data_IF_430673622043
#
_entry.id   IF_430673622043
#
_cell.length_a   1.000
_cell.length_b   1.000
_cell.length_c   1.000
_cell.angle_alpha   90.00
_cell.angle_beta   90.00
_cell.angle_gamma   90.00
#
_symmetry.space_group_name_H-M   'P 1'
#
loop_
_entity.id
_entity.type
_entity.pdbx_description
1 polymer ?
#
# COMPACT_ATOMS: atom_id res chain seq x y z
N UNK A 1 21.27 -3.30 -12.39
CA UNK A 1 20.01 -2.85 -12.67
C UNK A 1 18.64 -2.19 -11.63
N UNK A 2 18.18 -1.20 -11.28
CA UNK A 2 16.85 -1.03 -10.69
C UNK A 2 16.46 0.22 -11.30
N UNK A 3 15.36 -0.35 -11.54
CA UNK A 3 13.96 0.98 -12.07
C UNK A 3 13.00 1.32 -11.24
N UNK A 4 12.64 2.49 -11.13
CA UNK A 4 11.16 2.77 -10.79
C UNK A 4 10.10 2.88 -11.61
N UNK A 5 9.17 1.94 -11.43
CA UNK A 5 8.02 2.17 -11.79
C UNK A 5 6.65 2.86 -10.79
N UNK A 6 6.04 4.34 -11.20
CA UNK A 6 5.34 4.90 -10.72
C UNK A 6 3.93 4.56 -11.51
N UNK A 7 3.04 3.91 -10.90
CA UNK A 7 1.06 3.83 -11.56
C UNK A 7 0.51 4.77 -10.99
N UNK A 8 -0.25 5.41 -11.64
CA UNK A 8 -1.28 6.77 -11.25
C UNK A 8 -2.44 5.45 -12.00
N UNK A 9 -3.48 6.07 -11.32
CA UNK A 9 -4.97 5.93 -11.44
C UNK A 9 -5.51 6.67 -11.77
N UNK A 10 -6.23 6.99 -13.07
CA UNK A 10 -7.23 8.24 -13.63
C UNK A 10 -7.27 9.22 -12.47
N UNK A 11 -7.45 10.37 -12.53
CA UNK A 11 -8.46 11.11 -11.39
C UNK A 11 -9.94 10.95 -11.61
N UNK A 12 -10.83 11.50 -10.08
CA UNK A 12 -12.52 11.07 -10.97
C UNK A 12 -13.02 11.80 -11.93
N UNK A 13 -13.33 10.76 -12.46
CA UNK A 13 -14.78 11.38 -13.69
C UNK A 13 -15.66 11.57 -12.95
N UNK A 14 -17.39 12.70 -14.14
CA UNK A 14 -18.34 13.30 -13.60
C UNK A 14 -19.08 11.51 -13.36
N UNK A 15 -18.23 10.03 -14.33
CA UNK A 15 -19.01 9.17 -13.82
C UNK A 15 -18.29 8.35 -12.63
N UNK A 16 -17.82 8.77 -12.19
CA UNK A 16 -16.73 8.01 -10.83
C UNK A 16 -18.21 8.33 -9.70
N UNK A 17 -17.56 10.32 -9.26
CA UNK A 17 -18.44 11.16 -8.72
C UNK A 17 -19.82 10.49 -8.64
N UNK A 18 -20.99 9.53 -9.49
CA UNK A 18 -21.72 9.40 -9.26
C UNK A 18 -21.80 7.83 -9.63
N UNK A 19 -20.98 7.00 -9.28
CA UNK A 19 -20.63 5.82 -8.94
C UNK A 19 -21.43 4.81 -10.33
N UNK A 20 -21.00 5.41 -11.33
CA UNK A 20 -21.09 4.77 -12.78
C UNK A 20 -20.32 3.65 -13.24
N UNK A 21 -20.25 2.76 -13.70
CA UNK A 21 -19.30 1.78 -14.36
C UNK A 21 -19.24 2.47 -15.97
N UNK A 22 -17.87 2.39 -16.39
CA UNK A 22 -17.75 3.00 -17.27
C UNK A 22 -16.92 2.15 -18.36
N UNK A 23 -15.95 1.48 -18.15
CA UNK A 23 -15.25 0.31 -19.10
C UNK A 23 -14.48 1.50 -20.04
N UNK A 24 -14.96 1.31 -21.39
CA UNK A 24 -14.23 2.10 -22.32
C UNK A 24 -14.95 3.38 -22.86
N UNK A 25 -15.99 3.71 -22.16
CA UNK A 25 -16.31 5.05 -22.57
C UNK A 25 -15.49 6.21 -21.69
N UNK A 26 -15.75 7.32 -22.57
CA UNK A 26 -14.65 8.27 -21.80
C UNK A 26 -15.51 9.64 -21.15
N UNK A 27 -15.90 9.52 -20.03
CA UNK A 27 -16.64 10.98 -19.45
C UNK A 27 -15.45 11.72 -18.57
N UNK A 28 -15.50 12.82 -18.80
CA UNK A 28 -14.70 14.23 -18.74
C UNK A 28 -14.47 13.90 -17.20
N UNK A 29 -13.56 14.14 -17.08
CA UNK A 29 -13.18 14.83 -14.91
C UNK A 29 -13.74 15.59 -14.31
N UNK A 30 -14.18 14.96 -13.45
CA UNK A 30 -14.93 16.38 -12.73
C UNK A 30 -14.22 17.12 -11.99
N UNK A 31 -15.07 18.37 -11.65
CA UNK A 31 -13.96 19.87 -10.86
C UNK A 31 -12.87 18.83 -9.76
N UNK A 32 -13.39 17.72 -8.93
CA UNK A 32 -12.56 17.14 -7.79
C UNK A 32 -11.21 16.50 -8.63
N UNK A 33 -12.08 15.70 -9.72
CA UNK A 33 -10.89 15.25 -10.47
C UNK A 33 -10.04 16.29 -11.11
N UNK A 34 -10.39 17.84 -11.71
CA UNK A 34 -9.32 18.96 -11.70
C UNK A 34 -8.46 18.80 -11.03
N UNK A 35 -8.89 18.85 -9.35
CA UNK A 35 -8.29 19.60 -8.33
C UNK A 35 -7.12 18.42 -7.92
N UNK A 36 -7.65 17.05 -7.95
CA UNK A 36 -6.64 16.05 -7.63
C UNK A 36 -5.49 16.00 -9.14
N UNK A 37 -5.84 16.25 -10.17
CA UNK A 37 -4.78 16.10 -11.30
C UNK A 37 -3.99 17.55 -10.98
N UNK A 38 -4.16 18.86 -10.55
CA UNK A 38 -3.82 19.80 -9.75
C UNK A 38 -2.77 19.69 -8.45
N UNK A 39 -2.85 18.87 -7.56
CA UNK A 39 -2.19 18.24 -6.71
C UNK A 39 -1.73 17.06 -7.42
N UNK A 40 -2.06 16.26 -7.97
CA UNK A 40 -0.57 15.34 -8.83
C UNK A 40 0.29 15.64 -9.22
N UNK A 41 0.33 16.99 -10.07
CA UNK A 41 0.84 17.95 -10.64
C UNK A 41 2.07 18.42 -9.86
N UNK A 42 1.60 18.87 -8.35
CA UNK A 42 2.14 19.67 -7.65
C UNK A 42 3.10 18.70 -6.74
N UNK A 43 2.69 17.43 -6.74
CA UNK A 43 3.02 16.34 -5.31
C UNK A 43 4.96 15.59 -6.52
N UNK A 44 4.22 15.85 -7.98
CA UNK A 44 4.69 15.02 -8.48
C UNK A 44 6.44 16.06 -9.51
N UNK A 45 6.11 17.39 -9.13
CA UNK A 45 6.62 18.53 -9.58
C UNK A 45 8.22 18.49 -9.68
N UNK A 46 9.04 17.68 -8.33
CA UNK A 46 10.40 17.70 -8.58
C UNK A 46 10.98 16.50 -9.00
N UNK A 47 10.03 15.52 -9.33
CA UNK A 47 10.20 14.33 -10.03
C UNK A 47 10.78 14.32 -11.42
N UNK A 48 11.24 13.66 -12.04
CA UNK A 48 11.97 13.69 -13.63
C UNK A 48 11.52 12.11 -13.77
N UNK A 49 10.30 11.62 -14.62
CA UNK A 49 10.78 10.85 -15.53
C UNK A 49 10.76 10.68 -16.58
N UNK A 50 11.88 9.54 -17.17
CA UNK A 50 12.13 8.88 -18.26
C UNK A 50 11.65 8.64 -19.23
N UNK A 51 10.30 8.37 -19.08
CA UNK A 51 9.45 8.02 -19.50
C UNK A 51 7.87 7.80 -18.50
N UNK A 52 7.26 8.17 -19.86
CA UNK A 52 5.52 8.44 -19.59
C UNK A 52 4.84 7.46 -20.68
N UNK A 53 4.07 6.16 -20.18
CA UNK A 53 3.24 5.74 -20.52
C UNK A 53 1.91 6.17 -20.19
N UNK A 54 0.64 6.06 -21.54
CA UNK A 54 -0.32 6.37 -21.01
C UNK A 54 -1.59 5.57 -21.86
N UNK A 55 -2.34 4.72 -20.79
CA UNK A 55 -3.59 4.59 -20.82
C UNK A 55 -4.13 5.23 -22.18
N UNK A 56 -4.72 4.72 -23.83
CA UNK A 56 -5.75 5.38 -24.65
C UNK A 56 -6.89 5.88 -24.46
N UNK A 57 -7.36 6.12 -23.15
CA UNK A 57 -8.59 6.75 -22.65
C UNK A 57 -8.45 8.07 -22.43
N UNK A 58 -9.64 8.70 -22.59
CA UNK A 58 -9.23 10.15 -22.43
C UNK A 58 -9.00 11.26 -21.03
N UNK A 59 -10.06 9.95 -20.03
CA UNK A 59 -9.85 10.32 -18.87
C UNK A 59 -8.33 10.00 -18.61
N UNK A 60 -7.31 8.57 -18.66
CA UNK A 60 -5.70 8.83 -18.79
C UNK A 60 -4.86 9.77 -19.20
N UNK A 61 -5.44 10.17 -20.46
CA UNK A 61 -4.75 11.60 -21.08
C UNK A 61 -4.61 12.08 -20.39
N UNK A 62 -6.18 12.98 -20.19
CA UNK A 62 -6.44 14.48 -19.16
C UNK A 62 -5.73 14.34 -18.04
N UNK A 63 -6.06 13.49 -17.53
CA UNK A 63 -4.96 13.12 -15.65
C UNK A 63 -2.65 13.27 -16.45
N UNK A 64 -2.70 12.36 -17.45
CA UNK A 64 -1.39 12.54 -18.21
C UNK A 64 -1.10 13.73 -18.14
N UNK A 65 -1.74 14.68 -18.99
CA UNK A 65 -1.67 15.90 -19.47
C UNK A 65 -1.38 16.96 -18.23
N UNK A 66 -2.00 16.62 -17.14
CA UNK A 66 -1.70 17.76 -16.13
C UNK A 66 -0.65 17.35 -15.28
N UNK A 67 -0.24 16.44 -15.57
CA UNK A 67 1.50 16.05 -14.86
C UNK A 67 2.36 16.21 -15.64
N UNK A 68 2.95 15.88 -17.12
CA UNK A 68 3.99 16.00 -17.65
C UNK A 68 3.42 16.61 -19.01
N UNK A 69 2.34 17.16 -19.60
CA UNK A 69 2.30 17.94 -20.49
C UNK A 69 1.72 17.02 -21.68
N UNK A 70 2.21 16.87 -22.77
CA UNK A 70 1.87 16.27 -24.21
C UNK A 70 2.66 15.16 -23.85
N UNK A 71 4.30 14.97 -22.95
CA UNK A 71 5.64 14.43 -23.53
C UNK A 71 5.40 12.66 -22.97
N UNK A 72 4.27 11.63 -23.42
CA UNK A 72 3.93 10.37 -23.25
C UNK A 72 3.60 9.97 -24.32
N UNK A 73 3.97 8.32 -24.25
CA UNK A 73 3.33 7.67 -24.96
C UNK A 73 2.21 6.58 -24.56
N UNK A 74 1.48 6.33 -25.76
CA UNK A 74 0.25 5.67 -25.60
C UNK A 74 0.48 4.18 -25.87
N UNK A 75 0.13 3.33 -24.88
CA UNK A 75 -0.02 2.00 -24.77
C UNK A 75 -0.84 1.21 -24.56
N UNK A 76 -1.83 0.75 -25.39
CA UNK A 76 -3.05 0.10 -25.64
C UNK A 76 -3.28 -1.42 -24.29
N UNK A 77 -2.23 -1.67 -24.16
CA UNK A 77 -2.76 -2.83 -23.20
C UNK A 77 -2.46 -2.45 -21.84
N UNK A 78 -2.74 -1.15 -21.49
CA UNK A 78 -3.03 -0.25 -20.28
C UNK A 78 -4.30 -0.35 -20.48
N UNK A 79 -5.08 0.08 -21.21
CA UNK A 79 -6.79 0.37 -21.24
C UNK A 79 -7.51 -0.51 -19.65
N UNK A 80 -8.69 0.17 -19.66
CA UNK A 80 -10.10 -0.50 -18.95
C UNK A 80 -10.45 -1.75 -19.53
N UNK A 81 -10.60 -2.83 -19.03
CA UNK A 81 -11.24 -3.40 -19.91
C UNK A 81 -13.09 -3.12 -20.01
N UNK A 82 -12.97 -3.29 -21.20
CA UNK A 82 -14.48 -3.33 -21.44
C UNK A 82 -16.16 -3.70 -20.54
N UNK A 83 -16.90 -3.31 -19.89
CA UNK A 83 -17.68 -3.60 -19.21
C UNK A 83 -19.52 -3.66 -19.86
N UNK A 84 -19.14 -3.63 -21.30
CA UNK A 84 -20.23 -4.06 -21.86
C UNK A 84 -21.85 -3.16 -21.50
N UNK A 85 -22.55 -4.19 -21.57
CA UNK A 85 -24.06 -4.00 -20.43
C UNK A 85 -23.94 -3.16 -19.28
N UNK A 86 -23.23 -3.01 -18.40
CA UNK A 86 -23.03 -2.16 -17.56
C UNK A 86 -22.29 -1.38 -17.40
N UNK A 87 -21.88 -0.86 -18.19
CA UNK A 87 -21.99 0.76 -19.02
C UNK A 87 -22.84 1.59 -18.29
N UNK A 88 -22.94 3.17 -17.72
CA UNK A 88 -23.97 3.75 -17.36
C UNK A 88 -24.37 3.26 -16.28
N UNK A 89 -24.26 2.05 -15.72
CA UNK A 89 -24.33 1.49 -14.55
C UNK A 89 -23.90 1.40 -13.32
N UNK A 90 -24.85 1.39 -12.25
CA UNK A 90 -24.36 1.58 -10.80
C UNK A 90 -24.25 0.40 -10.07
N UNK A 91 -23.84 0.92 -9.34
CA UNK A 91 -23.18 -0.98 -7.91
C UNK A 91 -24.72 -1.05 -7.67
N UNK A 92 -25.53 -0.36 -7.72
CA UNK A 92 -26.97 -1.13 -7.08
C UNK A 92 -27.53 -1.62 -8.47
N UNK A 93 -27.92 -0.79 -9.35
CA UNK A 93 -28.60 -1.67 -10.51
C UNK A 93 -28.01 -2.79 -11.20
N UNK A 94 -26.19 -2.86 -11.22
CA UNK A 94 -25.95 -3.95 -11.43
C UNK A 94 -25.76 -5.44 -10.52
N UNK A 95 -25.84 -4.87 -8.96
CA UNK A 95 -26.14 -6.35 -8.25
C UNK A 95 -27.74 -6.77 -8.26
N UNK A 96 -28.70 -5.77 -8.76
CA UNK A 96 -30.04 -6.13 -8.84
C UNK A 96 -30.33 -6.90 -10.03
N UNK A 97 -29.83 -6.64 -11.05
CA UNK A 97 -29.15 -7.26 -12.83
C UNK A 97 -28.71 -8.71 -12.73
N UNK A 98 -27.62 -8.23 -12.30
CA UNK A 98 -26.22 -9.53 -12.69
C UNK A 98 -25.86 -9.78 -11.22
N UNK A 99 -26.79 -10.18 -10.12
CA UNK A 99 -26.17 -10.76 -8.93
C UNK A 99 -25.16 -11.70 -8.70
N UNK A 100 -24.96 -12.71 -9.38
CA UNK A 100 -24.09 -13.59 -9.49
C UNK A 100 -23.02 -12.93 -10.04
N UNK A 101 -22.46 -12.77 -11.26
CA UNK A 101 -21.50 -11.93 -11.80
C UNK A 101 -21.04 -11.01 -11.54
N UNK A 102 -21.63 -10.27 -10.60
CA UNK A 102 -20.82 -9.30 -9.75
C UNK A 102 -20.49 -9.39 -8.84
N UNK A 103 -20.99 -10.46 -7.79
CA UNK A 103 -20.95 -11.64 -6.42
C UNK A 103 -19.53 -12.16 -6.34
N UNK A 104 -19.41 -12.38 -7.84
CA UNK A 104 -17.74 -13.23 -8.38
C UNK A 104 -16.89 -12.09 -8.61
N UNK A 105 -17.01 -11.01 -9.27
CA UNK A 105 -16.63 -9.75 -9.72
C UNK A 105 -15.69 -9.54 -8.35
N UNK A 106 -16.88 -9.09 -7.38
CA UNK A 106 -16.40 -8.37 -5.75
C UNK A 106 -15.73 -9.64 -5.00
N UNK A 107 -15.71 -10.83 -5.43
CA UNK A 107 -14.73 -12.16 -4.94
C UNK A 107 -13.44 -12.42 -5.70
N UNK A 108 -13.10 -11.35 -6.76
CA UNK A 108 -12.01 -11.25 -7.56
C UNK A 108 -11.85 -12.55 -8.11
N UNK A 109 -13.15 -13.65 -8.31
CA UNK A 109 -13.02 -14.18 -9.14
C UNK A 109 -12.80 -14.02 -11.08
N UNK A 110 -11.93 -14.57 -11.42
CA UNK A 110 -11.91 -14.53 -13.11
C UNK A 110 -12.96 -14.56 -14.20
N UNK A 111 -13.54 -13.04 -14.20
CA UNK A 111 -14.85 -12.67 -14.78
C UNK A 111 -14.73 -12.41 -15.97
N UNK A 112 -15.25 -12.38 -16.96
CA UNK A 112 -15.90 -12.15 -18.39
C UNK A 112 -16.17 -11.11 -18.41
N UNK A 113 -15.77 -9.55 -18.30
CA UNK A 113 -16.13 -8.71 -18.28
C UNK A 113 -16.33 -8.47 -19.98
N UNK A 114 -17.36 -8.39 -20.44
CA UNK A 114 -17.63 -7.76 -22.01
C UNK A 114 -17.18 -8.85 -23.28
N UNK A 115 -16.15 -8.77 -23.81
CA UNK A 115 -15.17 -9.55 -24.87
C UNK A 115 -13.39 -9.73 -23.64
N UNK A 116 -13.65 -9.41 -22.06
CA UNK A 116 -12.45 -9.60 -22.18
C UNK A 116 -12.45 -10.10 -20.29
N UNK A 117 -11.15 -11.32 -20.36
CA UNK A 117 -11.56 -12.22 -18.74
C UNK A 117 -10.17 -11.31 -17.84
N UNK A 118 -10.69 -11.02 -16.58
CA UNK A 118 -9.20 -10.21 -15.56
C UNK A 118 -8.12 -10.99 -15.71
N UNK A 119 -7.87 -12.13 -15.98
CA UNK A 119 -6.82 -12.85 -16.24
C UNK A 119 -6.09 -12.03 -17.66
N UNK A 120 -7.48 -11.90 -19.09
CA UNK A 120 -6.54 -11.50 -19.70
C UNK A 120 -5.70 -9.98 -20.02
N UNK A 121 -6.79 -9.39 -18.82
CA UNK A 121 -6.32 -7.77 -18.35
C UNK A 121 -5.22 -7.99 -17.55
N UNK A 122 -4.73 -9.04 -17.15
CA UNK A 122 -3.99 -9.31 -16.01
C UNK A 122 -2.48 -9.41 -16.92
N UNK A 123 -2.62 -10.54 -17.73
CA UNK A 123 -1.38 -10.81 -18.86
C UNK A 123 -1.51 -9.75 -19.79
N UNK A 124 -2.24 -9.11 -19.96
CA UNK A 124 -1.88 -7.94 -21.27
C UNK A 124 -1.35 -6.59 -20.28
N UNK A 125 -1.27 -6.09 -19.33
CA UNK A 125 -0.64 -5.50 -18.62
C UNK A 125 0.54 -5.58 -17.75
N UNK A 126 0.82 -6.85 -17.42
CA UNK A 126 1.78 -7.75 -17.01
C UNK A 126 2.88 -7.84 -18.19
N UNK A 127 2.73 -7.57 -19.83
CA UNK A 127 3.51 -8.12 -20.42
C UNK A 127 3.86 -6.71 -20.83
N UNK A 128 3.29 -5.49 -20.88
CA UNK A 128 3.49 -4.09 -21.23
C UNK A 128 4.40 -3.93 -20.07
N UNK A 129 4.47 -4.09 -18.76
CA UNK A 129 5.03 -4.09 -17.87
C UNK A 129 6.71 -4.49 -17.91
N UNK A 130 6.36 -5.43 -18.34
CA UNK A 130 8.02 -6.82 -18.23
C UNK A 130 8.59 -5.52 -19.52
N UNK A 131 7.92 -5.24 -20.84
CA UNK A 131 8.87 -4.50 -22.17
C UNK A 131 8.93 -2.85 -21.35
N UNK A 132 8.50 -2.75 -20.33
CA UNK A 132 8.86 -0.92 -19.98
C UNK A 132 10.03 -1.05 -19.16
N UNK A 133 10.28 -2.67 -18.17
CA UNK A 133 11.30 -2.60 -17.44
C UNK A 133 12.64 -3.01 -18.60
N UNK A 134 12.12 -4.16 -19.22
CA UNK A 134 13.70 -4.59 -20.29
C UNK A 134 14.04 -3.56 -21.15
N UNK A 135 12.82 -2.65 -21.45
CA UNK A 135 13.81 -1.41 -22.16
C UNK A 135 14.29 -0.20 -21.02
N UNK A 136 14.25 -0.55 -19.95
CA UNK A 136 14.88 0.57 -19.05
C UNK A 136 16.54 0.52 -18.81
N UNK A 137 17.10 1.41 -18.55
CA UNK A 137 18.42 1.85 -18.09
C UNK A 137 18.30 2.00 -16.67
N UNK A 138 19.48 1.70 -15.81
CA UNK A 138 19.48 1.59 -14.71
C UNK A 138 19.78 3.02 -14.26
N UNK A 139 18.45 3.20 -13.09
CA UNK A 139 18.04 3.90 -12.57
C UNK A 139 16.98 4.95 -13.37
N UNK A 140 15.99 4.56 -14.49
CA UNK A 140 15.20 5.02 -15.00
C UNK A 140 13.91 5.04 -14.17
N UNK A 141 13.32 6.37 -13.88
CA UNK A 141 11.85 6.32 -13.62
C UNK A 141 10.80 6.36 -14.44
N UNK A 142 9.97 5.17 -14.08
CA UNK A 142 9.03 5.12 -15.43
C UNK A 142 7.25 5.55 -15.31
N UNK A 143 6.67 6.24 -15.69
CA UNK A 143 5.14 6.53 -15.29
C UNK A 143 4.08 5.91 -16.31
N UNK A 144 3.51 5.53 -15.77
CA UNK A 144 2.01 4.63 -16.21
C UNK A 144 0.73 5.48 -15.65
N UNK A 145 -0.05 6.06 -16.38
CA UNK A 145 -1.40 6.57 -16.38
C UNK A 145 -2.66 5.46 -16.58
N UNK A 146 -3.46 5.06 -15.71
CA UNK A 146 -4.04 3.85 -15.93
C UNK A 146 -5.63 4.02 -15.65
N UNK A 147 -5.79 2.59 -15.55
CA UNK A 147 -7.32 2.53 -14.61
C UNK A 147 -7.09 1.87 -13.80
N UNK A 148 -8.46 1.87 -12.50
CA UNK A 148 -8.89 0.92 -11.50
C UNK A 148 -8.87 -0.28 -11.70
N UNK A 149 -9.45 -1.21 -12.56
CA UNK A 149 -9.58 -2.91 -12.51
C UNK A 149 -8.00 -3.20 -13.36
N UNK A 150 -7.42 -2.09 -14.12
CA UNK A 150 -6.59 -2.48 -15.01
C UNK A 150 -5.12 -2.54 -14.23
N UNK A 151 -5.01 -1.51 -13.53
CA UNK A 151 -4.24 -1.77 -12.35
C UNK A 151 -4.37 -2.98 -10.84
N UNK A 152 -5.26 -2.53 -11.05
CA UNK A 152 -5.44 -3.94 -10.19
C UNK A 152 -5.25 -5.19 -10.33
N UNK A 153 -5.56 -5.69 -11.42
CA UNK A 153 -4.99 -7.00 -12.21
C UNK A 153 -3.78 -6.83 -12.22
N UNK A 154 -2.88 -5.93 -13.22
CA UNK A 154 -1.67 -5.69 -12.95
C UNK A 154 -1.21 -6.06 -11.61
N UNK A 155 -1.53 -5.68 -10.90
CA UNK A 155 -0.92 -5.31 -9.22
C UNK A 155 -0.78 -6.95 -8.64
N UNK A 156 -1.92 -7.93 -8.56
CA UNK A 156 -2.61 -8.94 -8.25
C UNK A 156 -1.40 -10.22 -9.07
N UNK A 157 -0.63 -9.59 -10.16
CA UNK A 157 -0.13 -10.60 -10.80
C UNK A 157 1.46 -10.07 -10.21
N UNK A 158 1.72 -8.88 -10.65
CA UNK A 158 3.28 -8.06 -9.95
C UNK A 158 3.31 -8.93 -8.36
N UNK A 159 2.54 -8.72 -7.80
CA UNK A 159 2.38 -9.24 -6.06
C UNK A 159 2.92 -10.49 -6.02
N UNK A 160 2.68 -11.61 -6.99
CA UNK A 160 2.69 -12.84 -7.28
C UNK A 160 1.22 -13.74 -6.90
N UNK A 161 0.48 -13.16 -7.58
CA UNK A 161 -0.60 -14.21 -6.77
C UNK A 161 -1.94 -13.97 -5.94
N UNK A 162 -1.76 -12.80 -5.20
CA UNK A 162 -1.89 -12.04 -3.09
C UNK A 162 -3.90 -13.31 -4.02
N UNK A 163 -4.09 -13.38 -2.41
CA UNK A 163 -5.73 -13.86 -2.17
C UNK A 163 -6.77 -13.24 -2.92
N UNK A 164 -7.41 -14.23 -3.38
CA UNK A 164 -8.79 -13.26 -3.85
C UNK A 164 -9.00 -12.26 -3.25
N UNK A 165 -9.65 -10.80 -3.63
CA UNK A 165 -10.15 -10.38 -3.11
C UNK A 165 -9.25 -9.37 -1.71
N UNK A 166 -8.05 -9.52 -1.17
CA UNK A 166 -7.39 -9.20 -0.49
C UNK A 166 -6.67 -7.49 -0.63
N UNK A 167 -7.03 -7.11 -1.89
CA UNK A 167 -6.57 -6.10 -2.49
C UNK A 167 -7.87 -5.07 -2.39
N UNK A 168 -7.84 -3.98 -1.93
CA UNK A 168 -8.95 -3.24 -2.59
C UNK A 168 -8.29 -2.58 -3.57
N UNK A 169 -10.06 -1.91 -4.25
CA UNK A 169 -9.64 -1.28 -5.52
C UNK A 169 -8.95 0.29 -5.76
N UNK A 170 -8.11 0.47 -6.33
CA UNK A 170 -7.15 1.70 -6.47
C UNK A 170 -8.13 3.24 -6.21
N UNK A 171 -7.85 3.99 -5.43
CA UNK A 171 -8.55 5.09 -5.45
C UNK A 171 -8.03 6.27 -6.34
N UNK A 172 -9.28 6.89 -7.32
CA UNK A 172 -8.49 8.07 -7.93
C UNK A 172 -7.77 8.81 -8.00
N UNK A 173 -6.79 9.23 -9.16
CA UNK A 173 -5.52 9.46 -8.91
C UNK A 173 -4.65 9.07 -7.38
N UNK A 174 -4.73 7.49 -6.67
CA UNK A 174 -3.91 7.31 -6.15
C UNK A 174 -2.58 6.42 -6.90
N UNK A 175 -1.77 6.51 -6.46
CA UNK A 175 -0.31 5.98 -6.71
C UNK A 175 0.40 4.87 -6.28
N UNK A 176 0.98 4.15 -6.69
CA UNK A 176 1.58 2.85 -6.41
C UNK A 176 3.24 2.98 -7.09
N UNK A 177 4.31 3.36 -6.03
CA UNK A 177 5.41 3.02 -6.54
C UNK A 177 5.96 1.49 -6.37
N UNK A 178 6.28 1.07 -7.50
CA UNK A 178 7.17 -0.39 -7.86
C UNK A 178 9.15 -0.05 -7.61
N UNK A 179 9.67 -0.70 -6.99
CA UNK A 179 10.89 -1.01 -7.56
C UNK A 179 11.40 -1.96 -8.11
N UNK A 180 11.66 -2.22 -9.12
CA UNK A 180 12.08 -3.47 -9.66
C UNK A 180 13.76 -3.53 -9.89
N UNK A 181 14.52 -4.37 -8.98
CA UNK A 181 15.57 -5.12 -9.10
C UNK A 181 16.40 -6.01 -9.44
N UNK A 182 17.07 -6.33 -10.62
CA UNK A 182 16.91 -8.12 -11.11
C UNK A 182 15.83 -8.58 -11.27
N UNK A 183 15.40 -9.65 -10.95
CA UNK A 183 13.71 -10.51 -10.73
C UNK A 183 13.15 -10.01 -9.93
N UNK A 184 13.49 -8.78 -8.77
CA UNK A 184 13.07 -8.96 -7.77
C UNK A 184 11.78 -7.59 -7.99
N UNK A 185 10.71 -7.55 -7.51
CA UNK A 185 9.76 -6.92 -7.67
C UNK A 185 9.28 -6.06 -6.45
N UNK A 186 9.65 -5.01 -5.65
CA UNK A 186 9.15 -4.63 -4.07
C UNK A 186 8.02 -3.34 -4.10
N UNK A 187 7.14 -3.90 -4.22
CA UNK A 187 6.12 -2.29 -3.74
C UNK A 187 6.88 -1.75 -2.64
N UNK A 188 7.13 -0.03 -3.14
CA UNK A 188 7.71 0.30 -1.90
C UNK A 188 6.59 1.55 -1.45
N UNK A 189 5.64 1.27 -2.34
CA UNK A 189 4.11 2.29 -1.88
C UNK A 189 3.53 1.37 -2.64
N UNK A 190 1.73 1.31 -2.25
CA UNK A 190 0.46 1.08 -2.96
C UNK A 190 -0.72 1.37 -2.52
N UNK A 191 -1.30 2.70 -3.45
CA UNK A 191 -2.54 3.21 -4.10
C UNK A 191 -2.03 4.22 -2.52
N UNK A 192 -1.35 5.49 -2.97
CA UNK A 192 -1.19 6.31 -1.51
C UNK A 192 -2.01 7.51 -2.12
N UNK A 193 -2.52 8.25 -1.50
CA UNK A 193 -3.40 9.22 -1.57
C UNK A 193 -2.75 10.53 -0.91
N UNK A 194 -1.83 10.35 -0.57
CA UNK A 194 -0.89 11.27 0.70
C UNK A 194 -0.98 12.80 -0.01
N UNK A 195 -1.32 13.33 -1.36
CA UNK A 195 -1.54 14.25 -2.00
C UNK A 195 -2.91 14.50 -2.51
N UNK A 196 -3.36 14.13 -1.29
CA UNK A 196 -5.18 14.86 -1.83
C UNK A 196 -5.98 14.69 -0.48
N UNK A 197 -4.72 15.87 0.63
CA UNK A 197 -5.13 15.68 1.75
C UNK A 197 -5.48 14.13 2.62
N UNK A 198 -4.74 13.85 3.80
CA UNK A 198 -5.32 12.79 4.21
C UNK A 198 -6.57 12.16 4.40
N UNK A 199 -7.17 12.24 3.21
CA UNK A 199 -8.72 11.92 3.52
C UNK A 199 -8.59 10.64 3.28
N UNK A 200 -8.64 10.16 4.61
CA UNK A 200 -8.92 8.88 5.24
C UNK A 200 -10.16 8.87 5.30
N UNK A 201 -10.83 7.94 4.49
CA UNK A 201 -12.48 7.67 4.52
C UNK A 201 -12.87 7.28 5.57
N UNK A 202 -13.80 7.17 6.46
CA UNK A 202 -14.72 6.46 7.18
C UNK A 202 -14.92 5.01 6.44
N UNK A 203 -15.02 4.42 7.30
CA UNK A 203 -15.40 2.76 6.82
C UNK A 203 -16.87 2.61 6.90
N UNK A 204 -17.51 1.55 6.10
CA UNK A 204 -18.83 1.36 6.23
C UNK A 204 -19.10 1.09 7.46
N UNK A 205 -20.68 0.60 7.80
CA UNK A 205 -21.33 0.67 9.01
C UNK A 205 -20.76 -0.96 9.08
N UNK A 206 -20.64 -2.14 8.39
CA UNK A 206 -20.15 -3.03 8.49
C UNK A 206 -18.53 -3.57 8.28
N UNK A 207 -17.95 -2.25 8.38
CA UNK A 207 -16.32 -2.77 7.84
C UNK A 207 -16.12 -2.16 9.34
N UNK A 208 -14.18 -2.52 9.61
CA UNK A 208 -13.31 -1.84 10.60
C UNK A 208 -12.23 -1.50 9.82
N UNK A 209 -12.36 -0.31 10.11
CA UNK A 209 -10.55 0.30 9.28
C UNK A 209 -9.91 0.41 10.35
N UNK A 210 -8.58 -0.86 10.02
CA UNK A 210 -7.15 -0.56 10.96
C UNK A 210 -6.00 0.61 10.07
N UNK A 211 -5.44 1.81 11.21
CA UNK A 211 -4.83 2.38 10.23
C UNK A 211 -3.30 1.64 10.92
N UNK A 212 -2.65 0.97 10.52
CA UNK A 212 -1.22 0.54 10.87
C UNK A 212 -0.10 1.12 10.54
N UNK A 213 0.60 1.87 11.70
CA UNK A 213 1.55 3.16 11.74
C UNK A 213 2.53 2.06 12.42
N UNK A 214 3.76 2.89 11.82
CA UNK A 214 5.19 2.55 12.14
C UNK A 214 5.73 3.56 13.61
N UNK A 215 6.06 3.18 14.23
CA UNK A 215 7.04 4.37 15.03
C UNK A 215 7.78 4.89 14.31
N UNK A 216 8.07 6.28 15.25
CA UNK A 216 9.33 7.01 14.85
C UNK A 216 10.76 6.72 14.84
N UNK A 217 11.33 7.14 13.93
CA UNK A 217 12.68 7.28 13.84
C UNK A 217 13.68 7.27 15.21
N UNK A 218 14.14 6.26 15.31
CA UNK A 218 15.02 6.17 16.51
C UNK A 218 16.55 6.15 16.09
N UNK A 219 17.43 6.51 17.22
CA UNK A 219 19.06 5.97 16.56
C UNK A 219 19.33 4.70 15.89
N UNK A 220 18.90 3.58 16.58
CA UNK A 220 19.26 2.40 15.86
C UNK A 220 18.85 2.26 14.44
N UNK A 221 17.45 3.17 14.39
CA UNK A 221 17.02 3.34 12.95
C UNK A 221 18.66 4.24 11.85
N UNK A 222 18.98 5.08 12.33
CA UNK A 222 20.04 6.17 12.25
C UNK A 222 21.35 5.11 12.05
N UNK A 223 21.34 4.50 13.15
CA UNK A 223 22.86 3.74 12.73
C UNK A 223 22.91 2.22 11.49
N UNK A 224 21.34 1.89 11.08
CA UNK A 224 21.38 0.62 10.45
C UNK A 224 20.70 -0.24 11.27
N UNK A 225 20.95 -0.34 12.47
CA UNK A 225 21.07 -1.40 13.68
C UNK A 225 19.58 -2.17 13.52
N UNK A 226 19.43 -3.17 13.75
CA UNK A 226 18.29 -4.20 13.61
C UNK A 226 17.70 -4.01 15.30
N UNK A 227 17.04 -3.11 15.81
CA UNK A 227 16.67 -3.06 17.03
C UNK A 227 16.01 -4.15 17.89
N UNK A 228 15.22 -4.76 17.22
CA UNK A 228 14.13 -6.24 17.41
C UNK A 228 13.27 -5.62 19.01
N UNK A 229 13.51 -6.22 19.79
CA UNK A 229 12.58 -6.14 20.87
C UNK A 229 13.12 -5.42 22.20
N UNK A 230 14.74 -4.68 22.24
CA UNK A 230 14.98 -3.34 22.54
C UNK A 230 14.83 -2.79 22.75
N UNK A 231 14.30 -2.05 23.96
CA UNK A 231 13.95 -0.76 24.42
C UNK A 231 14.68 0.27 23.36
N UNK A 232 14.35 1.53 23.09
CA UNK A 232 14.30 2.41 22.37
C UNK A 232 13.89 3.44 22.53
N UNK A 233 14.32 4.73 22.54
CA UNK A 233 14.07 5.96 22.25
C UNK A 233 13.90 6.66 20.92
N UNK A 234 12.79 7.68 20.64
CA UNK A 234 12.60 8.43 19.63
C UNK A 234 14.01 9.01 19.18
N UNK A 235 14.05 9.48 18.22
CA UNK A 235 15.14 10.34 17.98
C UNK A 235 14.44 11.54 18.26
N UNK A 236 15.32 13.00 18.00
CA UNK A 236 14.76 14.58 17.67
C UNK A 236 13.87 14.91 16.63
N UNK A 237 13.90 14.30 15.42
CA UNK A 237 13.35 13.99 14.35
C UNK A 237 11.90 13.05 14.58
N UNK A 238 12.09 11.44 15.13
CA UNK A 238 11.32 10.86 15.61
C UNK A 238 10.42 11.11 16.26
N UNK A 239 10.59 11.87 17.12
CA UNK A 239 9.19 13.29 17.86
C UNK A 239 9.33 14.02 16.92
N UNK A 240 9.70 14.55 16.62
CA UNK A 240 9.16 15.59 15.02
C UNK A 240 7.47 15.06 13.95
N UNK A 241 8.39 13.75 13.76
CA UNK A 241 7.51 12.78 12.62
C UNK A 241 6.19 12.40 13.97
N UNK A 242 6.28 12.13 14.41
CA UNK A 242 5.52 11.78 15.81
C UNK A 242 3.99 12.99 15.91
N UNK A 243 4.66 14.11 16.20
CA UNK A 243 3.79 15.19 16.43
C UNK A 243 3.18 15.46 15.02
N UNK A 244 3.59 15.69 13.91
CA UNK A 244 3.38 15.74 12.32
C UNK A 244 1.98 14.45 12.05
N UNK A 245 2.49 13.09 12.27
CA UNK A 245 1.31 12.62 12.38
C UNK A 245 -0.03 12.82 12.91
N UNK A 246 0.39 13.32 14.24
CA UNK A 246 -0.78 13.94 15.18
C UNK A 246 -1.97 14.57 14.53
N UNK A 247 -0.91 16.06 14.07
CA UNK A 247 -1.65 16.61 13.33
C UNK A 247 -2.34 16.28 12.17
N UNK A 248 -1.94 15.35 11.39
CA UNK A 248 -3.03 14.87 10.54
C UNK A 248 -4.71 14.87 10.94
N UNK A 249 -4.50 14.57 12.26
CA UNK A 249 -6.43 14.50 13.19
C UNK A 249 -6.95 13.23 11.87
N UNK A 250 -6.48 12.14 11.95
CA UNK A 250 -6.93 11.11 11.27
C UNK A 250 -8.40 10.29 12.27
N UNK A 251 -9.45 10.34 11.84
CA UNK A 251 -10.50 10.27 11.78
C UNK A 251 -10.42 8.47 12.89
N UNK A 252 -9.58 8.59 14.18
CA UNK A 252 -9.26 7.80 14.59
C UNK A 252 -10.46 7.40 16.26
N UNK A 253 -10.92 6.29 16.03
CA UNK A 253 -12.02 6.17 17.16
C UNK A 253 -11.31 5.68 19.02
N UNK A 254 -9.96 4.69 18.69
CA UNK A 254 -9.22 4.11 19.52
C UNK A 254 -7.77 3.97 18.90
N UNK A 255 -6.76 4.03 19.82
CA UNK A 255 -5.57 4.20 19.13
C UNK A 255 -4.75 3.01 20.78
N UNK A 256 -4.11 2.00 19.60
CA UNK A 256 -3.20 0.70 20.03
C UNK A 256 -1.77 0.75 20.09
N UNK A 257 -1.01 0.29 20.80
CA UNK A 257 0.55 0.44 20.66
C UNK A 257 0.66 -0.64 21.09
N UNK A 258 2.22 -0.89 20.39
CA UNK A 258 3.33 -2.16 20.54
C UNK A 258 3.74 -1.33 22.13
N UNK A 259 4.01 -2.07 23.40
CA UNK A 259 4.19 -2.00 24.61
C UNK A 259 5.60 -0.96 24.15
N UNK A 260 6.39 -1.22 23.40
CA UNK A 260 7.76 -0.70 23.22
C UNK A 260 8.29 0.66 23.19
N UNK A 261 8.66 1.55 23.79
CA UNK A 261 8.67 2.99 24.10
C UNK A 261 8.80 3.87 23.00
N UNK A 262 9.60 3.39 21.35
CA UNK A 262 9.14 4.32 20.63
C UNK A 262 7.90 4.26 20.10
N UNK A 263 7.07 3.13 20.08
CA UNK A 263 6.21 3.08 19.62
C UNK A 263 4.98 3.44 20.61
N UNK A 264 5.23 3.39 21.51
CA UNK A 264 3.93 4.53 22.84
C UNK A 264 4.52 5.72 22.35
N UNK A 265 5.51 6.35 22.44
CA UNK A 265 5.58 7.18 22.29
C UNK A 265 5.11 8.23 21.04
N UNK A 266 5.55 6.96 19.65
CA UNK A 266 4.47 7.89 18.65
C UNK A 266 2.68 7.68 18.62
N UNK A 267 2.79 6.75 19.72
CA UNK A 267 0.83 6.36 19.59
C UNK A 267 0.45 7.18 20.52
N UNK A 268 1.24 8.22 21.66
CA UNK A 268 1.31 9.60 22.78
C UNK A 268 0.07 10.70 21.90
N UNK A 269 1.29 10.67 20.48
CA UNK A 269 1.05 12.00 19.42
C UNK A 269 -0.11 11.58 18.61
N UNK A 270 -0.27 10.49 18.68
CA UNK A 270 -2.08 10.28 18.08
C UNK A 270 -2.98 10.32 18.97
N UNK A 271 -3.00 9.78 20.42
CA UNK A 271 -4.10 9.73 21.27
C UNK A 271 -4.31 11.21 22.08
N UNK A 272 -3.07 11.98 22.26
CA UNK A 272 -3.42 13.42 22.84
C UNK A 272 -4.71 13.97 22.11
N UNK A 273 -4.38 14.23 20.38
CA UNK A 273 -4.90 15.00 19.64
C UNK A 273 -6.46 14.37 19.55
N UNK A 274 -7.04 13.03 20.12
CA UNK A 274 -8.25 12.94 19.99
C UNK A 274 -8.45 12.95 21.25
N UNK A 275 -7.65 13.06 22.39
CA UNK A 275 -8.52 12.92 23.98
C UNK A 275 -8.41 11.83 24.35
N UNK A 276 -7.58 10.88 23.40
CA UNK A 276 -7.83 9.09 24.55
C UNK A 276 -6.96 8.82 24.94
N UNK A 277 -7.03 7.53 25.57
CA UNK A 277 -5.73 6.66 26.10
C UNK A 277 -4.65 6.16 24.82
N UNK A 278 -3.86 5.04 25.47
CA UNK A 278 -2.99 4.51 24.20
C UNK A 278 -3.33 2.95 25.21
N UNK A 279 -4.01 2.25 24.11
CA UNK A 279 -4.07 1.07 24.92
C UNK A 279 -2.66 -0.21 24.08
N UNK A 280 -1.70 -1.05 25.55
CA UNK A 280 -0.84 -1.25 25.29
C UNK A 280 -1.16 -3.04 24.80
N UNK A 281 -0.69 -3.45 23.48
CA UNK A 281 -0.60 -4.14 22.92
C UNK A 281 0.36 -5.52 22.50
N UNK A 282 1.19 -6.38 23.28
CA UNK A 282 1.92 -7.06 23.31
C UNK A 282 2.50 -7.44 21.99
N UNK A 283 1.07 -8.24 21.47
CA UNK A 283 1.63 -8.84 20.34
C UNK A 283 1.63 -8.34 18.79
N UNK A 284 1.77 -6.86 19.15
CA UNK A 284 2.54 -6.46 18.06
C UNK A 284 3.53 -5.42 18.16
N UNK A 285 4.34 -6.07 19.22
CA UNK A 285 5.81 -6.11 19.09
C UNK A 285 6.54 -6.46 17.89
N UNK A 286 7.70 -5.41 17.87
CA UNK A 286 8.31 -5.63 16.50
C UNK A 286 9.31 -7.36 16.93
N UNK A 287 9.89 -7.92 15.16
CA UNK A 287 10.74 -9.46 15.90
C UNK A 287 11.27 -9.61 16.58
N UNK A 288 11.19 -9.95 17.71
CA UNK A 288 12.58 -10.75 18.59
C UNK A 288 13.95 -11.18 17.33
N UNK A 289 15.17 -10.25 17.30
CA UNK A 289 16.05 -10.68 16.52
C UNK A 289 16.96 -11.82 17.65
N UNK A 290 16.93 -11.81 18.89
CA UNK A 290 17.68 -12.59 19.41
C UNK A 290 19.39 -11.95 19.77
N UNK A 291 20.10 -12.37 19.49
CA UNK A 291 21.79 -12.00 19.54
C UNK A 291 21.75 -11.30 18.44
N UNK A 292 21.19 -11.46 17.28
CA UNK A 292 21.60 -10.39 16.38
C UNK A 292 20.88 -8.17 17.03
N UNK A 293 20.15 -8.43 17.88
CA UNK A 293 20.02 -7.26 18.09
C UNK A 293 20.75 -5.94 18.69
N UNK A 294 21.02 -5.03 18.15
CA UNK A 294 21.90 -3.85 18.36
C UNK A 294 23.05 -4.23 16.91
N UNK A 295 22.57 -4.96 16.57
CA UNK A 295 23.70 -5.48 15.27
C UNK A 295 23.57 -4.74 13.92
N UNK A 296 24.51 -4.56 12.97
CA UNK A 296 24.22 -4.40 11.40
C UNK A 296 24.07 -5.21 10.73
N UNK A 297 23.34 -5.10 10.12
CA UNK A 297 23.27 -6.45 8.74
C UNK A 297 24.29 -7.07 8.01
N UNK A 298 25.82 -6.10 8.18
CA UNK A 298 26.63 -6.29 7.68
C UNK A 298 27.73 -7.06 8.56
N UNK A 299 27.30 -6.89 10.26
CA UNK A 299 27.76 -7.44 11.28
C UNK A 299 27.25 -8.92 11.21
N UNK A 300 26.14 -8.83 11.16
CA UNK A 300 25.06 -10.09 11.51
C UNK A 300 26.10 -11.11 10.17
N UNK A 301 25.77 -10.49 9.05
CA UNK A 301 26.39 -11.35 7.58
C UNK A 301 27.97 -12.04 8.04
N UNK A 302 28.69 -11.07 8.74
CA UNK A 302 29.89 -11.63 9.13
C UNK A 302 29.96 -12.50 10.32
N UNK A 303 29.82 -12.41 11.27
CA UNK A 303 29.00 -13.13 12.10
C UNK A 303 28.74 -14.18 12.29
N UNK A 304 27.17 -14.14 11.49
CA UNK A 304 26.60 -15.31 11.70
C UNK A 304 26.43 -15.80 10.38
N UNK A 305 27.61 -15.65 9.12
CA UNK A 305 27.31 -16.39 7.96
C UNK A 305 26.29 -17.44 7.53
N UNK A 306 26.33 -18.61 8.15
CA UNK A 306 25.71 -19.83 8.19
C UNK A 306 23.90 -19.66 7.92
N UNK A 307 23.36 -18.68 9.18
CA UNK A 307 22.23 -18.30 9.43
C UNK A 307 22.03 -16.84 8.50
N UNK A 308 22.98 -16.02 7.95
CA UNK A 308 22.25 -15.12 7.37
C UNK A 308 21.93 -15.58 5.95
N UNK A 309 22.76 -16.69 4.86
CA UNK A 309 22.76 -17.56 3.96
C UNK A 309 21.59 -18.11 3.97
N UNK A 310 21.22 -19.26 5.00
CA UNK A 310 19.82 -19.99 5.31
C UNK A 310 18.49 -18.89 5.06
N UNK A 311 18.52 -18.01 5.72
CA UNK A 311 17.68 -17.11 5.84
C UNK A 311 17.60 -15.99 4.58
N UNK A 312 18.52 -15.55 4.20
CA UNK A 312 18.65 -14.49 2.66
C UNK A 312 18.92 -15.26 1.35
N UNK A 313 19.26 -16.33 1.03
CA UNK A 313 19.30 -16.61 0.01
C UNK A 313 18.82 -18.20 -0.43
N UNK A 314 18.84 -18.81 1.10
CA UNK A 314 18.13 -20.28 1.29
C UNK A 314 16.54 -20.31 1.54
N UNK A 315 16.38 -19.42 2.22
CA UNK A 315 14.66 -18.80 2.10
C UNK A 315 14.27 -19.56 2.92
N UNK A 316 14.74 -20.14 3.73
CA UNK A 316 14.46 -21.03 5.65
C UNK A 316 13.81 -20.19 6.25
N UNK A 317 12.84 -20.52 6.92
CA UNK A 317 12.24 -19.54 8.09
C UNK A 317 13.17 -19.67 9.57
N UNK A 318 13.98 -19.14 9.52
CA UNK A 318 14.71 -19.71 10.80
C UNK A 318 14.86 -18.85 11.77
N UNK A 319 14.69 -19.04 13.23
CA UNK A 319 14.85 -17.86 14.08
C UNK A 319 15.97 -16.86 14.24
N UNK A 320 15.65 -15.33 14.02
CA UNK A 320 16.59 -14.14 13.68
C UNK A 320 17.47 -14.27 15.02
N UNK A 321 19.19 -14.63 14.97
CA UNK A 321 19.79 -14.60 16.01
C UNK A 321 19.23 -15.87 16.93
N UNK A 322 19.44 -16.73 16.03
CA UNK A 322 19.54 -18.14 16.91
C UNK A 322 18.57 -18.48 17.87
N UNK A 323 17.75 -17.27 18.31
CA UNK A 323 17.08 -17.45 19.94
C UNK A 323 15.79 -16.98 19.83
N UNK A 324 15.34 -16.32 18.11
CA UNK A 324 14.38 -15.05 18.12
C UNK A 324 13.62 -16.11 17.69
N UNK A 325 12.81 -15.10 17.06
CA UNK A 325 11.24 -15.64 15.93
C UNK A 325 11.83 -15.32 14.76
N UNK A 326 11.06 -16.59 14.11
CA UNK A 326 10.64 -16.62 13.05
C UNK A 326 9.75 -15.55 11.83
N UNK A 327 9.77 -15.55 10.80
CA UNK A 327 9.61 -14.40 10.42
C UNK A 327 7.38 -15.40 10.56
N UNK A 328 7.17 -16.43 10.76
CA UNK A 328 5.39 -17.20 10.60
C UNK A 328 5.22 -16.51 12.15
N UNK A 329 6.20 -16.96 13.31
CA UNK A 329 5.81 -16.49 14.20
C UNK A 329 5.47 -15.40 14.59
N UNK A 330 6.06 -14.47 13.87
CA UNK A 330 5.63 -12.53 13.98
C UNK A 330 4.33 -12.20 12.96
N UNK A 331 4.09 -13.38 11.81
CA UNK A 331 3.26 -13.19 11.25
C UNK A 331 1.85 -13.51 11.99
N UNK A 332 2.02 -14.37 12.60
CA UNK A 332 0.73 -15.45 13.19
C UNK A 332 0.58 -14.54 14.28
N UNK A 333 0.95 -14.04 15.31
CA UNK A 333 1.10 -13.50 16.69
C UNK A 333 0.24 -12.02 16.53
N UNK A 334 0.92 -11.35 15.24
CA UNK A 334 0.43 -9.93 15.11
C UNK A 334 -0.79 -9.99 14.19
N UNK A 335 -1.49 -10.85 13.39
CA UNK A 335 -2.46 -10.91 12.46
C UNK A 335 -3.43 -11.50 13.66
N UNK A 336 -3.32 -12.51 14.62
CA UNK A 336 -4.36 -12.75 15.55
C UNK A 336 -4.53 -11.93 16.63
N UNK A 337 -3.74 -10.53 17.07
CA UNK A 337 -3.71 -9.72 17.68
C UNK A 337 -4.91 -8.49 17.07
N UNK A 338 -4.33 -7.71 15.86
CA UNK A 338 -5.18 -7.49 14.85
C UNK A 338 -6.19 -7.86 14.45
N UNK A 339 -6.51 -8.68 14.07
CA UNK A 339 -7.86 -9.27 13.69
C UNK A 339 -8.79 -9.47 14.92
N UNK A 340 -8.48 -9.67 16.21
CA UNK A 340 -9.33 -9.57 17.70
C UNK A 340 -9.82 -8.09 17.56
N UNK A 341 -8.76 -7.03 17.53
CA UNK A 341 -9.11 -5.50 17.64
C UNK A 341 -9.93 -5.23 16.34
N UNK A 342 -9.87 -5.85 15.73
CA UNK A 342 -11.04 -5.31 14.21
C UNK A 342 -12.15 -5.61 14.37
N UNK A 343 -12.68 -7.07 15.18
CA UNK A 343 -13.73 -7.56 15.60
C UNK A 343 -14.46 -6.68 16.68
N UNK A 344 -13.71 -6.18 17.49
CA UNK A 344 -14.19 -5.31 18.77
C UNK A 344 -15.07 -3.63 17.97
N UNK A 345 -14.43 -3.90 17.02
CA UNK A 345 -14.74 -2.16 16.32
C UNK A 345 -15.10 -1.97 14.82
N UNK A 346 -16.21 -2.85 14.71
CA UNK A 346 -17.23 -2.72 13.63
C UNK A 346 -17.63 -1.21 13.43
N UNK A 347 -17.75 -0.90 12.47
CA UNK A 347 -18.36 0.76 12.05
C UNK A 347 -16.87 1.89 12.55
N UNK A 348 -15.60 1.27 12.94
CA UNK A 348 -15.10 2.36 13.70
C UNK A 348 -13.68 2.16 13.04
N UNK A 349 -12.82 3.17 12.79
CA UNK A 349 -11.17 3.31 12.78
C UNK A 349 -10.31 3.21 13.82
N UNK A 350 -9.71 2.62 13.71
CA UNK A 350 -8.34 2.37 14.78
C UNK A 350 -7.64 2.54 14.07
N UNK A 351 -6.14 3.33 15.17
CA UNK A 351 -4.94 3.12 15.03
C UNK A 351 -4.27 1.92 15.94
N UNK A 352 -2.99 1.62 14.79
CA UNK A 352 -2.38 0.23 15.69
C UNK A 352 -0.78 1.00 15.41
N UNK A 353 -0.12 1.10 16.55
CA UNK A 353 1.52 1.50 16.42
C UNK A 353 1.84 0.58 16.63
N UNK A 354 2.94 -0.02 15.71
CA UNK A 354 3.80 -0.83 15.72
C UNK A 354 4.99 -0.75 15.07
N UNK A 355 5.77 -2.11 13.98
CA UNK A 355 6.77 -2.02 13.88
C UNK A 355 7.27 -1.75 12.54
N UNK A 356 8.35 -1.76 11.79
CA UNK A 356 8.14 -1.99 10.08
C UNK A 356 7.99 -3.22 10.07
N UNK A 357 8.44 -4.31 10.62
CA UNK A 357 9.08 -5.54 10.35
C UNK A 357 7.42 -6.34 10.75
N UNK A 358 7.41 -6.35 11.53
CA UNK A 358 5.57 -6.84 12.10
C UNK A 358 4.83 -6.33 11.80
N UNK A 359 4.52 -5.38 10.84
CA UNK A 359 3.75 -4.78 10.04
C UNK A 359 3.45 -5.00 8.75
N UNK A 360 4.77 -5.07 7.99
CA UNK A 360 5.01 -6.08 7.00
C UNK A 360 4.52 -7.33 7.32
N UNK A 361 4.70 -8.36 7.98
CA UNK A 361 4.60 -9.77 8.27
C UNK A 361 3.24 -9.93 8.27
N UNK A 362 2.52 -8.85 8.66
CA UNK A 362 0.71 -8.77 9.09
C UNK A 362 0.11 -8.56 7.71
N UNK A 363 0.36 -7.51 6.76
CA UNK A 363 -0.11 -7.29 5.88
C UNK A 363 0.10 -8.11 4.45
N UNK A 364 1.15 -9.00 4.55
CA UNK A 364 1.57 -10.31 3.93
C UNK A 364 0.55 -11.27 4.16
N UNK A 365 0.37 -11.31 5.04
CA UNK A 365 -0.78 -12.22 5.80
C UNK A 365 -1.62 -12.11 5.41
N UNK A 366 -2.23 -10.62 5.11
CA UNK A 366 -3.48 -10.41 4.67
C UNK A 366 -3.58 -10.46 2.93
N UNK A 367 -2.55 -9.96 2.50
CA UNK A 367 -2.84 -11.22 0.87
C UNK A 367 -1.91 -12.54 0.97
N UNK A 368 -1.91 -12.98 2.09
CA UNK A 368 -2.01 -14.78 1.52
C UNK A 368 -0.83 -14.53 1.40
N UNK A 369 0.06 -14.07 1.78
CA UNK A 369 1.60 -14.49 1.81
C UNK A 369 2.38 -15.30 2.95
N UNK A 370 2.87 -16.07 2.94
CA UNK A 370 3.56 -16.37 4.24
C UNK A 370 5.53 -15.96 3.95
N UNK A 371 6.55 -16.86 4.34
CA UNK A 371 7.64 -17.07 4.20
C UNK A 371 8.07 -18.04 2.83
N UNK A 372 8.50 -18.12 2.05
CA UNK A 372 9.87 -16.77 2.35
C UNK A 372 9.40 -15.50 1.31
N UNK A 373 8.31 -15.25 1.01
CA UNK A 373 7.28 -13.95 -0.03
C UNK A 373 7.41 -12.42 0.62
N UNK A 374 8.43 -12.70 1.74
CA UNK A 374 8.57 -10.93 2.40
C UNK A 374 8.68 -9.74 1.73
N UNK A 375 9.48 -9.95 0.54
CA UNK A 375 10.62 -8.60 -0.29
C UNK A 375 9.46 -8.14 -1.24
N UNK A 376 8.21 -8.74 -1.37
CA UNK A 376 7.14 -8.46 -2.47
C UNK A 376 6.89 -6.80 -1.60
N UNK A 377 6.80 -6.49 -0.44
CA UNK A 377 6.34 -5.09 -0.01
C UNK A 377 7.82 -4.47 1.12
N UNK A 378 7.82 -3.30 0.72
CA UNK A 378 8.88 -2.29 1.24
C UNK A 378 9.17 -2.58 2.82
N UNK A 379 9.89 -2.12 3.61
CA UNK A 379 9.84 -2.03 5.24
C UNK A 379 8.96 -1.11 5.35
N UNK A 380 7.72 -0.85 6.22
CA UNK A 380 6.96 0.50 6.57
C UNK A 380 8.07 1.60 6.85
N UNK A 381 7.56 2.97 6.17
CA UNK A 381 8.19 3.96 6.68
C UNK A 381 8.09 4.41 8.14
N UNK A 382 9.49 5.43 8.86
CA UNK A 382 8.75 5.46 10.11
C UNK A 382 7.96 6.87 10.39
N UNK A 383 6.74 6.64 10.99
CA UNK A 383 5.60 7.47 11.25
C UNK A 383 4.64 6.91 9.45
N UNK A 384 5.30 6.14 8.88
CA UNK A 384 4.40 5.97 7.75
C UNK A 384 3.45 5.09 8.20
N UNK A 385 2.18 4.88 7.23
CA UNK A 385 1.28 4.09 7.50
C UNK A 385 0.16 3.04 6.78
N UNK A 386 -0.26 2.06 6.64
CA UNK A 386 -0.87 1.25 6.08
C UNK A 386 -2.15 1.58 5.95
N UNK A 387 -3.38 1.42 5.03
CA UNK A 387 -4.66 0.90 5.61
C UNK A 387 -5.29 -0.20 5.09
N UNK A 388 -5.49 -1.18 6.72
CA UNK A 388 -6.51 -2.23 5.92
C UNK A 388 -7.69 -2.38 6.54
N UNK A 389 -8.73 -3.39 6.02
CA UNK A 389 -10.29 -2.92 6.05
C UNK A 389 -10.40 -3.98 6.29
N UNK A 390 -11.22 -4.72 7.15
CA UNK A 390 -11.79 -5.41 7.16
C UNK A 390 -13.43 -5.62 6.91
N UNK A 391 -13.96 -6.16 5.99
CA UNK A 391 -14.76 -6.81 5.29
C UNK A 391 -15.72 -7.86 5.64
N UNK A 392 -17.16 -8.08 6.15
CA UNK A 392 -18.12 -9.57 5.65
C UNK A 392 -17.25 -10.38 5.06
N UNK A 393 -16.74 -9.80 3.79
CA UNK A 393 -16.12 -10.97 2.69
C UNK A 393 -15.11 -10.79 2.84
N UNK A 394 -13.88 -10.45 3.80
CA UNK A 394 -12.96 -10.57 3.98
C UNK A 394 -11.89 -9.06 4.22
N UNK A 395 -10.44 -9.34 4.92
CA UNK A 395 -9.44 -8.40 5.17
C UNK A 395 -9.11 -7.76 3.36
N UNK A 396 -8.50 -6.98 3.42
CA UNK A 396 -8.32 -5.90 2.17
C UNK A 396 -7.25 -5.08 2.50
N UNK A 397 -6.40 -4.58 1.87
CA UNK A 397 -4.96 -3.74 1.87
C UNK A 397 -5.65 -2.86 0.74
N UNK A 398 -5.98 -1.85 1.75
CA UNK A 398 -6.35 -0.41 1.13
C UNK A 398 -5.40 0.46 0.30
N UNK A 399 -4.21 0.87 1.58
CA UNK A 399 -3.18 1.69 0.85
C UNK A 399 -1.61 0.97 1.85
N UNK A 400 -0.39 1.06 1.31
CA UNK A 400 0.77 0.77 2.33
C UNK A 400 1.78 2.42 1.60
N UNK A 401 2.43 2.44 2.92
CA UNK A 401 3.22 3.55 3.02
C UNK A 401 3.31 4.63 2.83
N UNK A 402 2.21 5.34 3.38
CA UNK A 402 1.66 6.25 3.00
C UNK A 402 2.00 7.68 4.44
N UNK A 403 2.82 8.55 3.71
CA UNK A 403 2.98 9.37 5.31
C UNK A 403 2.90 10.91 4.24
N UNK A 404 1.91 11.54 4.81
CA UNK A 404 1.49 13.37 3.86
C UNK A 404 2.45 13.61 4.65
N UNK A 405 1.96 13.45 6.29
CA UNK A 405 2.84 14.48 7.26
C UNK A 405 4.47 14.35 6.89
N UNK A 406 5.11 14.03 6.48
CA UNK A 406 6.53 14.04 6.48
C UNK A 406 6.87 14.91 5.23
N UNK A 407 5.77 15.43 4.09
CA UNK A 407 6.32 16.26 3.09
C UNK A 407 5.53 17.36 3.51
N UNK A 408 6.41 18.65 2.52
CA UNK A 408 6.30 19.96 2.75
C UNK A 408 4.69 20.49 2.79
N UNK A 409 4.06 21.00 3.50
CA UNK A 409 2.76 20.92 3.49
C UNK A 409 2.02 21.51 2.11
N UNK A 410 2.67 22.71 1.38
CA UNK A 410 2.40 23.03 0.16
C UNK A 410 2.29 21.89 -1.06
N UNK A 411 3.28 20.86 -0.75
CA UNK A 411 2.95 19.66 -1.67
C UNK A 411 1.67 19.46 -2.27
N UNK A 412 1.06 19.24 -0.92
CA UNK A 412 -0.37 18.67 -0.64
C UNK A 412 -1.44 18.72 -1.26
#
# INVERSE_FOLDING_TARGET
MSVEIVLVRHAETVGNARGLWQGSDNSTLSETGIDQVARLQRWLAAERFDRVVVSPLGRTRQTARGIVGDDFEIDARWREPSVGEWEGLTHKEIAGRYPEKYGSLLSRQDVLLDDERLTDVAARTNEAFQDLVNAASDGDRILVVSHGLALLMFTSVALGGPRPGSVRLLSNAGLTRITVAADDIEFTSYNDTSHLDPVVPAPRQDETQVILVRHGETDSNLNGEWQGQQEGLLSAEGHSQARRLGDLKLPISAVYSSPLGRARDTAKQVADRISKDVRPVTDVQEMNFGVWEGMRPVDIAEQFPDDWVAIRDLDEDRPRGLTGETFSIVQKRVTAAIDSLAQDHVGETVAVVSHGGASRAFVLGVLGFGYPKRKHLSILGNTAYARVIYTPRGTQLASWNSAPHLRAPHLR
#
